data_IF_121329886387
#
_entry.id   IF_121329886387
#
_cell.length_a   1.000
_cell.length_b   1.000
_cell.length_c   1.000
_cell.angle_alpha   90.00
_cell.angle_beta   90.00
_cell.angle_gamma   90.00
#
_symmetry.space_group_name_H-M   'P 1'
#
loop_
_entity.id
_entity.type
_entity.pdbx_description
1 polymer ?
#
# COMPACT_ATOMS: atom_id res chain seq x y z
N UNK A 1 16.81 -4.60 -1.79
CA UNK A 1 15.36 -4.75 -2.02
C UNK A 1 15.25 -6.40 -2.52
N UNK A 2 14.56 -7.22 -2.39
CA UNK A 2 14.06 -8.41 -2.53
C UNK A 2 14.16 -8.70 -4.27
N UNK A 3 13.73 -7.40 -4.54
CA UNK A 3 13.51 -7.73 -6.32
C UNK A 3 15.02 -7.79 -6.86
N UNK A 4 16.14 -6.80 -6.16
CA UNK A 4 17.49 -6.90 -6.62
C UNK A 4 18.32 -8.23 -6.30
N UNK A 5 18.05 -8.88 -4.69
CA UNK A 5 18.75 -10.39 -5.41
C UNK A 5 17.68 -11.16 -6.54
N UNK A 6 16.49 -11.34 -6.81
CA UNK A 6 15.51 -12.17 -7.71
C UNK A 6 16.77 -11.70 -9.03
N UNK A 7 17.07 -10.59 -9.57
CA UNK A 7 17.73 -10.27 -10.51
C UNK A 7 19.09 -10.80 -10.50
N UNK A 8 19.98 -11.24 -9.30
CA UNK A 8 21.02 -11.71 -9.61
C UNK A 8 21.39 -13.30 -9.80
N UNK A 9 20.09 -13.54 -10.00
CA UNK A 9 19.59 -15.23 -10.14
C UNK A 9 18.89 -15.34 -11.28
N UNK A 10 17.87 -14.66 -11.78
CA UNK A 10 17.15 -14.55 -12.34
C UNK A 10 16.48 -13.85 -13.07
N UNK A 11 15.62 -14.09 -14.41
CA UNK A 11 15.25 -13.05 -15.18
C UNK A 11 13.76 -12.83 -15.32
N UNK A 12 13.42 -12.08 -15.62
CA UNK A 12 11.89 -11.44 -15.80
C UNK A 12 11.95 -10.67 -16.76
N UNK A 13 11.18 -10.74 -17.70
CA UNK A 13 10.76 -9.91 -18.56
C UNK A 13 9.50 -8.86 -18.16
N UNK A 14 9.11 -9.41 -17.41
CA UNK A 14 8.18 -8.22 -17.13
C UNK A 14 7.62 -8.73 -15.37
N UNK A 15 7.63 -7.70 -14.67
CA UNK A 15 7.37 -7.59 -13.30
C UNK A 15 6.28 -6.96 -13.46
N UNK A 16 4.69 -8.15 -12.12
CA UNK A 16 4.03 -7.25 -12.56
C UNK A 16 3.74 -6.70 -10.72
N UNK A 17 3.52 -5.50 -10.37
CA UNK A 17 3.47 -5.44 -9.06
C UNK A 17 1.74 -5.07 -8.85
N UNK A 18 1.37 -5.99 -7.96
CA UNK A 18 -0.31 -5.53 -8.05
C UNK A 18 -0.65 -5.04 -6.73
N UNK A 19 -0.99 -3.36 -7.02
CA UNK A 19 -1.04 -2.22 -6.23
C UNK A 19 -2.23 -2.07 -5.29
N UNK A 20 -2.69 -2.34 -4.01
CA UNK A 20 -4.08 -1.78 -3.49
C UNK A 20 -3.89 -0.55 -2.77
N UNK A 21 -4.03 0.73 -3.41
CA UNK A 21 -3.82 1.94 -2.95
C UNK A 21 -3.89 2.03 -0.86
N UNK A 22 -5.29 1.83 -0.64
CA UNK A 22 -5.61 1.77 0.86
C UNK A 22 -4.63 0.92 1.48
N UNK A 23 -4.07 0.02 1.13
CA UNK A 23 -3.09 -0.94 1.79
C UNK A 23 -1.33 -0.19 1.81
N UNK A 24 -0.97 -0.15 0.68
CA UNK A 24 0.31 -0.04 0.46
C UNK A 24 0.60 1.33 0.25
N UNK A 25 0.14 2.65 0.57
CA UNK A 25 0.52 3.58 0.55
C UNK A 25 0.85 4.10 2.25
N UNK A 26 -0.45 3.66 3.14
CA UNK A 26 0.44 3.99 4.60
C UNK A 26 1.04 2.81 5.37
N UNK A 27 1.24 1.53 4.35
CA UNK A 27 2.24 0.63 5.02
C UNK A 27 3.34 1.04 4.71
N UNK A 28 3.39 1.80 3.24
CA UNK A 28 5.21 1.79 2.75
C UNK A 28 5.82 3.39 3.14
N UNK A 29 4.62 4.16 4.34
CA UNK A 29 5.01 4.79 5.35
C UNK A 29 5.51 4.76 6.68
N UNK A 30 4.43 3.59 7.60
CA UNK A 30 4.36 2.84 8.60
C UNK A 30 5.40 1.77 8.99
N UNK A 31 6.34 1.62 9.88
CA UNK A 31 7.06 0.73 10.20
C UNK A 31 6.67 -1.11 10.62
N UNK A 32 5.41 -1.02 11.25
CA UNK A 32 4.62 -2.02 11.61
C UNK A 32 3.10 -1.91 10.69
N UNK A 33 3.00 -3.39 10.44
CA UNK A 33 1.22 -3.26 10.34
C UNK A 33 0.65 -3.28 11.27
N UNK A 34 -0.62 -2.14 11.31
CA UNK A 34 -1.88 -2.02 12.11
C UNK A 34 -1.60 -2.65 13.48
N UNK A 35 -2.08 -3.69 14.07
CA UNK A 35 -1.88 -4.00 15.53
C UNK A 35 -0.46 -5.00 16.03
N UNK A 36 0.51 -4.90 15.19
CA UNK A 36 1.67 -5.74 15.03
C UNK A 36 2.87 -4.77 15.59
N UNK A 37 3.23 -5.29 16.14
CA UNK A 37 4.29 -4.70 16.86
C UNK A 37 6.23 -5.69 16.81
N UNK A 38 6.12 -5.78 15.51
CA UNK A 38 7.14 -6.16 14.69
C UNK A 38 7.60 -5.02 13.58
N UNK A 39 8.72 -4.20 13.75
CA UNK A 39 9.09 -3.49 12.45
C UNK A 39 9.43 -3.89 11.20
N UNK A 40 9.12 -3.71 10.10
CA UNK A 40 9.54 -4.40 8.76
C UNK A 40 10.45 -3.10 8.66
N UNK A 41 11.69 -3.42 7.79
CA UNK A 41 12.17 -2.87 7.29
C UNK A 41 11.48 -1.96 6.30
N UNK A 42 11.98 -0.53 6.21
CA UNK A 42 11.39 0.69 5.66
C UNK A 42 11.94 1.37 5.43
N UNK A 43 11.95 1.54 4.01
CA UNK A 43 12.50 3.04 3.14
C UNK A 43 11.90 4.67 3.66
N UNK A 44 12.77 5.14 3.41
CA UNK A 44 12.30 7.13 3.60
C UNK A 44 12.72 7.79 2.48
N UNK A 45 12.36 9.28 2.01
CA UNK A 45 12.48 10.09 1.57
C UNK A 45 13.48 11.03 2.46
N UNK A 46 14.61 11.39 2.18
CA UNK A 46 15.98 12.07 2.83
C UNK A 46 15.13 13.25 2.50
N UNK A 47 16.18 14.78 3.41
CA UNK A 47 15.82 15.37 3.43
C UNK A 47 15.83 16.50 1.99
N UNK A 48 16.05 15.95 1.19
CA UNK A 48 16.30 16.34 -0.50
C UNK A 48 15.43 15.63 -1.70
N UNK A 49 14.36 14.77 -0.69
CA UNK A 49 13.23 13.99 -1.14
C UNK A 49 14.09 12.69 -2.40
N UNK A 50 15.01 12.61 -1.93
CA UNK A 50 15.54 11.49 -2.93
C UNK A 50 15.05 9.75 -1.53
N UNK A 51 15.00 8.64 -2.19
CA UNK A 51 14.59 7.88 -1.58
C UNK A 51 15.86 6.98 -0.82
N UNK A 52 15.91 6.76 0.16
CA UNK A 52 16.69 5.63 0.90
C UNK A 52 16.18 4.57 1.73
N UNK A 53 17.50 3.93 1.94
CA UNK A 53 16.72 2.85 2.66
C UNK A 53 16.24 1.85 2.41
N UNK A 54 15.99 0.57 2.85
CA UNK A 54 16.00 0.47 4.12
C UNK A 54 17.30 -0.09 4.61
N UNK A 55 18.14 -0.12 5.96
CA UNK A 55 19.91 -0.13 6.36
C UNK A 55 19.77 -1.62 6.72
N UNK A 56 18.56 -2.38 6.54
CA UNK A 56 18.12 -3.92 6.63
C UNK A 56 18.38 -4.38 5.25
N UNK A 57 18.85 -6.00 5.40
CA UNK A 57 19.30 -7.09 4.49
C UNK A 57 18.05 -7.84 4.69
N UNK A 58 17.74 -8.31 3.29
CA UNK A 58 17.07 -10.03 3.20
C UNK A 58 17.68 -10.66 4.22
N UNK A 59 17.07 -11.69 5.03
CA UNK A 59 17.25 -12.54 6.17
C UNK A 59 18.01 -11.89 7.58
N UNK A 60 17.99 -11.22 7.36
CA UNK A 60 18.86 -10.09 8.72
C UNK A 60 17.80 -10.76 9.84
N UNK A 61 18.13 -10.77 11.28
CA UNK A 61 17.22 -10.57 12.18
C UNK A 61 16.88 -9.46 13.05
N UNK A 62 15.49 -8.89 13.08
CA UNK A 62 15.18 -7.59 13.61
C UNK A 62 15.71 -7.59 15.01
N UNK A 63 15.17 -8.31 15.43
CA UNK A 63 15.72 -8.30 17.34
C UNK A 63 17.13 -9.08 17.57
N UNK A 64 18.09 -8.35 17.66
CA UNK A 64 19.69 -8.85 17.58
C UNK A 64 19.74 -7.86 18.81
N UNK A 65 19.91 -8.76 20.11
CA UNK A 65 20.39 -8.90 21.00
C UNK A 65 21.33 -9.38 21.67
N UNK A 66 22.44 -9.00 21.83
CA UNK A 66 23.89 -10.13 22.40
C UNK A 66 23.20 -10.59 23.59
N UNK A 67 23.07 -10.46 24.63
CA UNK A 67 21.58 -10.81 25.68
C UNK A 67 20.52 -11.79 25.12
N UNK A 68 20.04 -12.87 25.71
CA UNK A 68 19.18 -13.80 25.34
C UNK A 68 18.10 -13.64 25.66
N UNK A 69 18.15 -12.77 27.09
CA UNK A 69 16.74 -12.23 27.36
C UNK A 69 15.95 -11.35 26.88
N UNK A 70 17.05 -10.35 26.54
CA UNK A 70 16.76 -9.08 26.09
C UNK A 70 15.80 -9.29 24.17
N UNK A 71 16.50 -10.49 23.49
CA UNK A 71 16.23 -10.93 22.58
C UNK A 71 15.07 -11.74 23.03
N UNK A 72 14.80 -12.53 23.70
CA UNK A 72 13.59 -13.13 24.13
C UNK A 72 12.49 -12.35 24.46
N UNK A 73 12.79 -10.90 25.47
CA UNK A 73 11.73 -10.25 25.07
C UNK A 73 11.64 -9.49 23.88
N UNK A 74 12.21 -8.74 23.52
CA UNK A 74 12.00 -8.35 21.78
C UNK A 74 11.09 -8.85 20.94
N UNK A 75 11.50 -10.45 20.69
CA UNK A 75 10.48 -11.58 20.37
C UNK A 75 9.83 -11.72 20.78
N UNK A 76 8.97 -11.70 21.77
CA UNK A 76 7.61 -12.06 22.67
C UNK A 76 6.77 -10.91 22.56
N UNK A 77 7.70 -9.22 22.95
CA UNK A 77 6.79 -7.85 22.73
C UNK A 77 6.89 -6.95 22.01
N UNK A 78 7.72 -7.38 21.15
CA UNK A 78 8.31 -6.68 19.82
C UNK A 78 8.88 -5.43 19.77
N UNK A 79 9.13 -4.64 18.91
CA UNK A 79 9.82 -3.22 19.51
C UNK A 79 9.07 -1.98 19.32
N UNK A 80 7.98 -1.79 19.80
CA UNK A 80 7.35 -0.83 19.50
C UNK A 80 8.01 0.52 19.70
N UNK A 81 8.78 0.67 20.47
CA UNK A 81 9.30 1.93 20.35
C UNK A 81 10.06 2.73 18.91
N UNK A 82 10.34 1.43 18.19
CA UNK A 82 10.97 1.87 16.47
C UNK A 82 9.59 2.92 16.04
N UNK A 83 8.26 2.26 15.67
CA UNK A 83 7.34 2.83 15.65
C UNK A 83 7.01 4.60 16.23
N UNK A 84 7.23 4.46 17.44
CA UNK A 84 6.93 5.49 17.95
C UNK A 84 8.07 6.53 17.96
N UNK A 85 8.73 6.32 17.40
CA UNK A 85 10.31 6.92 17.28
C UNK A 85 10.55 7.52 15.47
N UNK A 86 9.78 6.42 15.01
CA UNK A 86 9.56 6.57 13.37
C UNK A 86 8.40 7.89 13.56
N UNK A 87 7.49 7.74 13.58
CA UNK A 87 6.26 8.51 13.32
C UNK A 87 6.83 9.69 14.38
N UNK A 88 7.84 10.49 15.21
CA UNK A 88 8.10 11.56 15.09
C UNK A 88 9.39 12.20 14.39
N UNK A 89 9.11 11.86 13.29
CA UNK A 89 9.86 12.50 12.03
C UNK A 89 9.42 12.19 10.56
N UNK A 90 7.78 11.57 10.79
CA UNK A 90 6.70 12.03 9.89
C UNK A 90 6.41 12.68 9.76
N UNK A 91 5.77 14.31 8.92
CA UNK A 91 4.87 15.30 8.49
C UNK A 91 3.53 14.92 9.77
N UNK A 92 2.73 15.63 9.34
CA UNK A 92 1.52 16.16 10.47
C UNK A 92 0.88 15.05 9.92
N UNK A 93 -0.33 14.45 10.39
CA UNK A 93 -0.97 13.94 9.68
C UNK A 93 -2.73 15.20 9.64
N UNK A 94 -3.80 13.81 9.27
CA UNK A 94 -5.18 15.03 9.01
C UNK A 94 -4.97 15.28 10.01
N UNK A 95 -6.20 16.62 9.90
CA UNK A 95 -6.67 17.47 11.07
C UNK A 95 -7.92 17.16 10.87
N UNK A 96 -8.80 16.24 11.92
CA UNK A 96 -10.42 16.14 11.76
C UNK A 96 -10.59 17.03 11.96
N UNK A 97 -11.95 17.67 11.54
CA UNK A 97 -12.88 18.77 11.69
C UNK A 97 -13.47 18.70 13.14
N UNK A 98 -13.55 19.54 14.09
CA UNK A 98 -13.76 19.92 15.47
C UNK A 98 -15.34 19.96 15.57
N UNK A 99 -16.33 20.10 14.78
CA UNK A 99 -17.22 20.57 14.13
C UNK A 99 -17.92 20.42 12.81
N UNK A 100 -18.95 19.77 12.58
CA UNK A 100 -19.91 19.60 11.56
C UNK A 100 -21.32 19.62 11.63
N UNK A 101 -21.33 21.01 11.12
CA UNK A 101 -23.49 20.70 11.09
C UNK A 101 -24.24 19.80 10.20
N UNK A 102 -23.62 19.44 9.32
CA UNK A 102 -24.25 18.53 8.29
C UNK A 102 -24.68 17.04 8.31
N UNK A 103 -24.54 16.47 7.09
CA UNK A 103 -25.12 14.96 7.41
C UNK A 103 -23.92 14.35 7.65
N UNK A 104 -24.07 13.32 8.33
CA UNK A 104 -22.94 12.49 9.23
C UNK A 104 -23.59 10.90 8.68
N UNK A 105 -22.15 10.73 8.49
CA UNK A 105 -22.28 9.01 8.39
C UNK A 105 -21.84 8.56 9.95
N UNK A 106 -22.38 7.56 10.03
CA UNK A 106 -21.98 6.52 11.33
C UNK A 106 -21.62 4.92 11.54
N UNK A 107 -21.31 4.90 10.21
CA UNK A 107 -20.99 3.48 9.93
C UNK A 107 -19.62 3.62 10.96
N UNK A 108 -18.57 4.21 10.14
CA UNK A 108 -17.50 3.89 11.29
C UNK A 108 -17.69 4.42 12.61
N UNK A 109 -18.50 4.48 13.17
CA UNK A 109 -18.79 4.81 14.60
C UNK A 109 -19.39 3.30 14.57
N UNK A 110 -20.05 2.77 14.13
CA UNK A 110 -20.88 1.23 14.34
C UNK A 110 -19.69 0.41 14.49
N UNK A 111 -19.10 -0.33 13.07
CA UNK A 111 -17.74 -0.61 12.86
C UNK A 111 -16.93 -0.87 14.39
N UNK A 112 -16.52 0.80 14.57
CA UNK A 112 -15.33 0.67 16.16
C UNK A 112 -16.36 0.14 17.20
N UNK A 113 -17.53 0.15 17.74
CA UNK A 113 -18.28 0.09 18.12
C UNK A 113 -18.27 -2.08 18.78
N UNK A 114 -18.23 -2.46 17.32
CA UNK A 114 -18.70 -3.94 17.35
C UNK A 114 -17.12 -4.56 17.08
N UNK A 115 -16.26 -3.75 16.82
CA UNK A 115 -14.71 -4.48 15.89
C UNK A 115 -15.02 -4.91 14.42
N UNK A 116 -16.43 -4.12 14.00
CA UNK A 116 -16.22 -4.92 12.46
C UNK A 116 -15.30 -4.39 11.70
N UNK A 117 -14.53 -5.47 11.23
CA UNK A 117 -13.25 -5.65 10.58
C UNK A 117 -12.11 -5.20 10.54
N UNK A 118 -12.08 -5.23 12.04
CA UNK A 118 -11.13 -4.60 13.01
C UNK A 118 -11.07 -3.27 12.60
N UNK A 119 -11.96 -2.68 12.72
CA UNK A 119 -11.72 -0.79 13.03
C UNK A 119 -11.31 -0.37 13.70
N UNK A 120 -11.13 -1.60 15.03
CA UNK A 120 -10.26 -0.54 16.28
C UNK A 120 -8.59 -0.81 15.87
N UNK A 121 -7.79 -1.32 14.87
CA UNK A 121 -6.97 -1.35 14.80
C UNK A 121 -6.57 -0.25 14.19
N UNK A 122 -7.42 0.39 12.96
CA UNK A 122 -7.20 1.76 11.97
C UNK A 122 -7.12 2.94 13.45
N UNK A 123 -5.41 3.87 12.98
CA UNK A 123 -5.49 4.45 13.69
C UNK A 123 -5.28 5.67 12.62
N UNK A 124 -6.67 6.44 12.51
CA UNK A 124 -6.75 7.60 11.80
C UNK A 124 -6.02 8.57 12.73
N UNK A 125 -5.75 9.07 13.43
CA UNK A 125 -4.69 10.13 14.04
C UNK A 125 -3.46 10.24 13.90
N UNK A 126 -2.85 9.04 13.27
CA UNK A 126 -1.31 9.11 12.75
C UNK A 126 -1.58 8.49 11.48
N UNK A 127 -3.06 8.28 10.60
CA UNK A 127 -3.22 8.00 9.41
C UNK A 127 -2.49 6.72 9.14
N UNK A 128 -2.20 5.90 9.79
CA UNK A 128 -1.49 4.13 10.11
C UNK A 128 -3.27 3.49 9.44
N UNK A 129 -4.04 3.77 8.75
CA UNK A 129 -5.06 3.77 8.29
C UNK A 129 -5.45 3.35 6.70
N UNK A 130 -6.26 2.28 6.67
CA UNK A 130 -6.60 1.57 5.00
C UNK A 130 -7.52 3.13 4.88
N UNK A 131 -8.30 3.94 5.54
CA UNK A 131 -9.13 5.11 5.43
C UNK A 131 -8.59 6.12 5.06
N UNK A 132 -7.11 6.36 5.34
CA UNK A 132 -6.03 7.54 5.01
C UNK A 132 -6.22 8.40 3.77
N UNK A 133 -6.29 7.29 3.10
CA UNK A 133 -6.02 7.53 1.41
C UNK A 133 -7.53 8.24 1.09
N UNK A 134 -8.28 8.16 1.35
CA UNK A 134 -9.60 8.56 1.46
C UNK A 134 -9.97 10.47 2.04
N UNK A 135 -9.34 10.34 2.76
CA UNK A 135 -9.39 12.16 3.16
C UNK A 135 -8.89 12.93 2.61
N UNK A 136 -9.69 14.01 2.84
CA UNK A 136 -10.00 15.54 2.21
C UNK A 136 -9.90 16.63 2.78
N UNK A 137 -9.44 17.36 2.92
CA UNK A 137 -8.41 17.59 2.15
C UNK A 137 -7.20 16.75 2.10
N UNK A 138 -6.09 16.20 1.50
CA UNK A 138 -4.96 15.71 1.78
C UNK A 138 -4.12 16.19 2.70
N UNK A 139 -3.56 15.24 3.94
CA UNK A 139 -2.64 15.44 4.40
C UNK A 139 -1.12 15.66 4.04
N UNK A 140 -0.13 16.53 5.01
CA UNK A 140 1.00 16.64 4.52
C UNK A 140 2.09 15.30 4.37
N UNK A 141 1.47 14.23 5.47
CA UNK A 141 1.47 12.78 5.78
C UNK A 141 1.19 12.12 4.74
N UNK A 142 -0.16 12.34 4.40
CA UNK A 142 -0.52 11.39 2.70
C UNK A 142 0.36 11.92 2.15
N UNK A 143 0.33 13.35 1.67
CA UNK A 143 1.36 13.71 0.40
C UNK A 143 2.84 12.84 0.29
N UNK A 144 3.72 12.97 1.70
CA UNK A 144 4.74 12.48 2.08
C UNK A 144 4.78 10.55 1.03
N UNK A 145 3.80 9.66 1.89
CA UNK A 145 3.11 8.34 1.65
C UNK A 145 3.07 8.50 0.19
N UNK A 146 2.64 8.93 -0.52
CA UNK A 146 2.56 9.03 -1.83
C UNK A 146 3.84 9.45 -2.86
N UNK A 147 4.64 10.35 -2.51
CA UNK A 147 6.33 10.65 -2.77
C UNK A 147 6.49 9.55 -2.55
N UNK A 148 6.92 9.06 -1.25
CA UNK A 148 7.76 7.47 -0.93
C UNK A 148 7.36 6.55 -1.94
N UNK A 149 5.48 6.37 -2.08
CA UNK A 149 5.27 4.97 -2.96
C UNK A 149 5.49 5.38 -4.32
N UNK A 150 5.49 6.85 -4.57
CA UNK A 150 5.85 6.87 -6.07
C UNK A 150 7.49 6.70 -6.31
N UNK A 151 8.22 6.81 -5.08
CA UNK A 151 10.00 7.32 -5.26
C UNK A 151 10.37 5.48 -5.13
N UNK A 152 9.38 4.64 -4.73
CA UNK A 152 9.71 2.86 -4.60
C UNK A 152 8.96 2.77 -5.75
N UNK A 153 8.26 2.53 -6.48
CA UNK A 153 7.65 2.28 -7.75
C UNK A 153 8.55 2.45 -8.64
N UNK A 154 9.27 3.91 -9.17
CA UNK A 154 10.40 4.07 -9.93
C UNK A 154 11.52 3.51 -9.62
N UNK A 155 12.25 3.62 -8.03
CA UNK A 155 13.41 2.43 -8.16
C UNK A 155 13.09 0.98 -8.47
N UNK A 156 11.97 0.70 -8.25
CA UNK A 156 11.52 -1.08 -8.78
C UNK A 156 11.44 -0.58 -10.65
N UNK A 157 11.21 -0.04 -11.30
CA UNK A 157 11.01 0.51 -12.91
C UNK A 157 12.28 0.53 -13.18
N UNK A 158 13.21 1.62 -12.44
CA UNK A 158 14.98 1.75 -12.77
C UNK A 158 15.31 0.20 -12.57
N UNK A 159 14.81 -0.72 -11.71
CA UNK A 159 15.64 -1.55 -11.87
C UNK A 159 15.29 -2.68 -12.93
N UNK A 160 14.05 -2.67 -12.63
CA UNK A 160 13.73 -3.91 -13.72
C UNK A 160 14.08 -3.45 -15.38
N UNK A 161 14.02 -2.30 -15.43
CA UNK A 161 14.33 -1.91 -17.22
C UNK A 161 15.70 -1.68 -17.16
N UNK A 162 16.56 -1.40 -16.20
CA UNK A 162 18.15 -2.39 -15.94
C UNK A 162 18.37 -3.31 -16.20
N UNK A 163 17.62 -4.34 -16.23
CA UNK A 163 17.54 -5.89 -16.43
C UNK A 163 16.43 -6.42 -17.80
N UNK A 164 16.33 -5.03 -18.29
CA UNK A 164 15.62 -5.43 -19.71
C UNK A 164 13.88 -5.96 -19.53
N UNK A 165 13.48 -6.06 -18.12
CA UNK A 165 12.18 -6.16 -18.05
C UNK A 165 11.47 -4.94 -18.65
N UNK A 166 10.03 -5.10 -18.01
CA UNK A 166 9.07 -4.12 -18.12
C UNK A 166 7.83 -4.25 -16.70
N UNK A 167 7.75 -3.22 -16.03
CA UNK A 167 7.22 -3.23 -14.92
C UNK A 167 5.95 -2.83 -15.34
N UNK A 168 4.54 -3.42 -14.84
CA UNK A 168 3.63 -3.06 -15.21
C UNK A 168 2.65 -3.29 -13.73
N UNK A 169 1.77 -2.02 -13.52
CA UNK A 169 1.21 -1.68 -12.34
C UNK A 169 -0.36 -2.01 -12.35
N UNK A 170 -0.73 -3.56 -11.62
CA UNK A 170 -2.12 -4.09 -11.67
C UNK A 170 -3.02 -3.17 -10.67
N UNK A 171 -4.10 -2.95 -10.86
CA UNK A 171 -4.83 -2.81 -9.84
C UNK A 171 -6.48 -3.75 -10.10
N UNK A 172 -6.80 -4.21 -9.12
CA UNK A 172 -8.04 -4.84 -9.35
C UNK A 172 -8.98 -3.40 -9.09
N UNK A 173 -10.20 -3.49 -10.05
CA UNK A 173 -11.19 -2.18 -10.03
C UNK A 173 -12.74 -3.39 -9.42
N UNK A 174 -13.12 -3.18 -8.29
CA UNK A 174 -14.12 -3.34 -7.13
C UNK A 174 -15.68 -2.74 -7.37
N UNK A 175 -15.22 -1.77 -8.07
CA UNK A 175 -16.42 -0.68 -8.81
C UNK A 175 -17.75 -0.81 -7.11
N UNK A 176 -17.19 -0.59 -6.12
CA UNK A 176 -18.14 0.04 -5.15
C UNK A 176 -17.73 1.78 -5.67
N UNK A 177 -18.63 1.76 -6.52
CA UNK A 177 -19.15 3.31 -6.61
C UNK A 177 -19.54 4.36 -4.73
N UNK A 178 -18.72 4.33 -4.66
CA UNK A 178 -18.52 5.29 -3.09
C UNK A 178 -19.20 7.18 -4.08
N UNK A 179 -20.04 7.43 -3.36
CA UNK A 179 -20.93 8.91 -4.36
C UNK A 179 -19.76 9.88 -4.49
N UNK A 180 -19.80 10.15 -5.32
CA UNK A 180 -19.10 11.74 -6.24
C UNK A 180 -18.90 13.02 -5.53
N UNK A 181 -19.84 12.64 -4.58
CA UNK A 181 -19.97 13.92 -3.45
C UNK A 181 -19.08 13.68 -2.40
N UNK A 182 -18.36 14.37 -1.51
CA UNK A 182 -17.53 14.07 -0.30
C UNK A 182 -18.57 14.08 0.96
N UNK A 183 -18.34 12.78 1.72
CA UNK A 183 -19.09 12.26 2.80
C UNK A 183 -18.34 13.19 4.28
N UNK A 184 -18.90 12.54 5.35
CA UNK A 184 -18.66 12.74 6.69
C UNK A 184 -18.45 11.96 7.53
N UNK A 185 -17.74 11.28 7.99
CA UNK A 185 -17.90 10.30 8.92
C UNK A 185 -17.48 10.71 10.21
N UNK A 186 -18.37 10.12 11.62
CA UNK A 186 -18.17 10.32 12.77
C UNK A 186 -17.08 9.19 13.32
N UNK A 187 -16.55 9.19 13.93
CA UNK A 187 -15.52 8.42 14.96
C UNK A 187 -15.04 9.20 16.14
N UNK A 188 -15.78 8.53 17.49
CA UNK A 188 -15.24 8.69 18.43
C UNK A 188 -15.38 10.32 18.84
N UNK A 189 -16.05 11.10 18.22
CA UNK A 189 -16.63 12.28 18.56
C UNK A 189 -15.96 13.23 17.88
N UNK A 190 -14.95 12.70 16.78
CA UNK A 190 -14.41 13.34 15.70
C UNK A 190 -15.12 13.29 14.43
N UNK A 191 -14.42 14.40 13.36
CA UNK A 191 -14.99 14.55 12.60
C UNK A 191 -14.63 13.76 10.79
N UNK A 192 -14.91 13.47 10.27
CA UNK A 192 -13.74 12.65 9.12
C UNK A 192 -14.29 13.08 7.89
N UNK A 193 -13.80 14.14 6.99
CA UNK A 193 -14.33 14.02 5.71
C UNK A 193 -13.57 13.45 4.64
N UNK A 194 -14.20 12.26 3.54
CA UNK A 194 -13.76 11.45 2.80
C UNK A 194 -14.12 11.90 1.16
N UNK A 195 -13.96 12.05 0.17
CA UNK A 195 -13.80 12.07 -0.90
C UNK A 195 -13.23 10.89 -2.10
N UNK A 196 -14.12 10.47 -2.94
CA UNK A 196 -14.19 9.71 -4.17
C UNK A 196 -13.03 10.20 -4.71
N UNK A 197 -13.00 11.53 -5.07
CA UNK A 197 -12.26 12.14 -6.13
C UNK A 197 -11.13 12.54 -5.35
N UNK A 198 -10.71 12.56 -4.11
CA UNK A 198 -9.23 12.58 -3.31
C UNK A 198 -8.84 11.51 -3.49
N UNK A 199 -9.67 10.03 -3.37
CA UNK A 199 -8.79 8.62 -3.55
C UNK A 199 -8.31 8.38 -5.36
N UNK A 200 -9.28 8.81 -6.21
CA UNK A 200 -8.73 9.29 -7.60
C UNK A 200 -7.72 9.64 -7.51
N UNK A 201 -7.37 11.12 -7.40
CA UNK A 201 -5.92 11.80 -7.16
C UNK A 201 -5.07 11.22 -6.73
N UNK A 202 -4.96 10.65 -5.64
CA UNK A 202 -4.17 10.07 -4.76
C UNK A 202 -3.51 8.71 -5.99
N UNK A 203 -4.25 7.60 -6.27
CA UNK A 203 -3.92 7.24 -7.46
C UNK A 203 -3.27 7.40 -8.61
N UNK A 204 -3.71 8.24 -8.96
CA UNK A 204 -3.69 9.03 -10.16
C UNK A 204 -1.78 9.52 -10.20
N UNK A 205 -1.71 10.05 -9.24
CA UNK A 205 -0.60 10.95 -8.99
C UNK A 205 0.78 9.46 -8.43
N UNK A 206 0.25 8.66 -8.10
CA UNK A 206 1.39 7.82 -7.87
C UNK A 206 1.44 7.25 -8.74
N UNK A 207 0.73 6.41 -9.03
CA UNK A 207 0.91 5.98 -10.72
C UNK A 207 1.46 6.52 -12.07
N UNK A 208 1.34 8.09 -12.11
CA UNK A 208 1.66 8.75 -13.56
C UNK A 208 2.55 8.61 -14.04
N UNK A 209 2.67 7.87 -14.97
CA UNK A 209 3.70 7.89 -15.89
C UNK A 209 4.37 6.20 -15.48
N UNK A 210 3.87 5.39 -14.89
CA UNK A 210 3.89 4.07 -14.94
C UNK A 210 3.06 3.22 -16.01
N UNK A 211 3.32 2.17 -16.80
CA UNK A 211 2.08 1.06 -17.51
C UNK A 211 1.20 0.71 -16.22
N UNK A 212 -0.27 0.77 -16.54
CA UNK A 212 -1.05 0.40 -15.75
C UNK A 212 -2.26 -0.06 -15.81
N UNK A 213 -2.02 -1.54 -15.77
CA UNK A 213 -3.68 -2.24 -15.99
C UNK A 213 -4.81 -2.42 -14.83
N UNK A 214 -5.86 -2.08 -15.36
CA UNK A 214 -6.80 -2.04 -14.10
C UNK A 214 -8.04 -3.24 -14.86
N UNK A 215 -8.17 -4.57 -14.08
CA UNK A 215 -8.78 -5.64 -14.05
C UNK A 215 -10.25 -5.00 -13.80
N UNK A 216 -10.99 -5.42 -14.31
CA UNK A 216 -12.47 -5.13 -13.82
C UNK A 216 -12.95 -5.98 -13.11
N UNK A 217 -13.60 -6.13 -11.49
CA UNK A 217 -14.01 -7.55 -10.80
C UNK A 217 -15.44 -7.23 -11.66
N UNK A 218 -16.22 -8.35 -11.91
CA UNK A 218 -17.48 -8.47 -12.48
C UNK A 218 -18.27 -9.26 -11.13
N UNK A 219 -17.24 -10.07 -10.80
CA UNK A 219 -18.08 -11.28 -9.51
C UNK A 219 -18.95 -10.29 -8.50
N UNK A 220 -20.13 -10.40 -8.05
CA UNK A 220 -21.01 -9.95 -7.05
C UNK A 220 -20.61 -10.04 -6.13
N UNK A 221 -20.34 -11.33 -5.42
CA UNK A 221 -19.62 -11.17 -3.77
C UNK A 221 -18.25 -11.22 -4.33
N UNK A 222 -17.68 -10.49 -4.15
CA UNK A 222 -16.37 -10.19 -4.79
C UNK A 222 -15.53 -10.84 -3.79
N UNK A 223 -15.90 -10.11 -2.18
CA UNK A 223 -14.75 -10.52 -0.95
C UNK A 223 -15.35 -11.64 -0.58
N UNK A 224 -14.24 -12.48 0.36
CA UNK A 224 -13.61 -13.58 0.74
C UNK A 224 -15.05 -13.20 2.21
N UNK A 225 -15.20 -12.18 3.01
CA UNK A 225 -16.61 -12.39 3.25
C UNK A 225 -17.00 -10.72 3.99
N UNK A 226 -18.04 -10.72 4.73
CA UNK A 226 -18.37 -9.52 4.53
C UNK A 226 -17.77 -8.16 5.47
N UNK A 227 -17.12 -8.78 6.47
CA UNK A 227 -15.72 -8.22 7.07
C UNK A 227 -14.44 -7.85 6.77
N UNK A 228 -14.30 -8.48 5.23
CA UNK A 228 -12.92 -9.18 4.92
C UNK A 228 -13.13 -8.61 3.30
N UNK A 229 -12.19 -7.31 3.02
CA UNK A 229 -12.07 -6.19 1.75
C UNK A 229 -11.41 -6.86 0.77
N UNK A 230 -10.80 -8.26 1.25
CA UNK A 230 -9.86 -8.84 0.26
C UNK A 230 -11.07 -9.45 -0.78
N UNK A 231 -10.53 -9.77 -1.90
CA UNK A 231 -10.92 -10.94 -3.23
C UNK A 231 -10.71 -12.07 -2.67
N UNK A 232 -12.03 -12.67 -2.67
CA UNK A 232 -11.92 -13.81 -2.72
C UNK A 232 -11.53 -14.60 -4.17
N UNK A 233 -11.40 -15.83 -3.94
CA UNK A 233 -10.63 -17.02 -4.73
C UNK A 233 -11.53 -16.61 -6.22
N UNK A 234 -12.37 -16.86 -6.36
CA UNK A 234 -13.32 -16.64 -7.78
C UNK A 234 -13.14 -14.82 -8.07
N UNK A 235 -12.96 -14.14 -7.82
CA UNK A 235 -12.85 -12.47 -7.99
C UNK A 235 -11.36 -12.58 -8.27
N UNK A 236 -10.28 -13.37 -7.71
CA UNK A 236 -8.83 -13.80 -7.60
C UNK A 236 -8.87 -14.41 -9.55
N UNK A 237 -9.45 -15.26 -9.18
CA UNK A 237 -9.25 -16.12 -10.68
C UNK A 237 -9.34 -15.00 -11.54
N UNK A 238 -10.55 -14.03 -12.00
CA UNK A 238 -11.20 -12.94 -12.87
C UNK A 238 -9.65 -12.22 -13.12
N UNK A 239 -9.31 -11.48 -11.70
CA UNK A 239 -8.21 -10.44 -11.98
C UNK A 239 -7.09 -11.30 -12.68
N UNK A 240 -6.26 -12.72 -12.47
CA UNK A 240 -5.67 -13.16 -12.87
C UNK A 240 -5.52 -13.48 -14.40
N UNK A 241 -6.96 -14.32 -14.86
CA UNK A 241 -7.25 -14.72 -16.07
C UNK A 241 -7.13 -13.08 -17.15
N UNK A 242 -7.78 -12.33 -16.33
CA UNK A 242 -8.17 -10.62 -17.47
C UNK A 242 -6.35 -10.11 -17.34
N UNK A 243 -5.64 -10.29 -16.56
CA UNK A 243 -3.94 -9.74 -16.25
C UNK A 243 -3.37 -10.70 -17.68
N UNK A 244 -3.58 -12.00 -17.34
CA UNK A 244 -2.96 -12.98 -18.43
C UNK A 244 -3.68 -13.19 -19.72
N UNK A 245 -4.57 -12.55 -20.04
CA UNK A 245 -4.98 -12.13 -21.62
C UNK A 245 -4.73 -10.62 -21.95
N UNK A 246 -4.08 -9.57 -21.25
CA UNK A 246 -3.54 -8.57 -21.57
C UNK A 246 -2.13 -8.65 -21.70
N UNK A 247 -1.21 -9.37 -20.42
CA UNK A 247 -0.09 -9.76 -20.61
C UNK A 247 0.36 -10.34 -22.35
N UNK A 248 -0.48 -11.22 -22.53
CA UNK A 248 -0.31 -12.12 -23.94
C UNK A 248 -0.50 -11.51 -25.06
N UNK A 249 -1.08 -10.33 -25.15
CA UNK A 249 -1.21 -9.44 -25.96
C UNK A 249 -0.32 -8.67 -25.90
N UNK A 250 0.21 -8.38 -25.29
CA UNK A 250 1.70 -7.44 -25.14
C UNK A 250 3.02 -8.21 -25.15
N UNK A 251 2.94 -9.07 -24.90
CA UNK A 251 4.27 -10.31 -25.11
C UNK A 251 4.27 -10.55 -26.41
N UNK A 252 3.05 -10.60 -27.19
CA UNK A 252 3.14 -10.66 -28.71
C UNK A 252 3.52 -9.52 -29.67
N UNK A 253 3.82 -8.27 -28.90
CA UNK A 253 4.21 -7.05 -29.85
C UNK A 253 5.52 -6.90 -29.83
N UNK A 254 6.71 -7.99 -29.07
CA UNK A 254 7.48 -7.49 -28.99
C UNK A 254 8.61 -7.57 -30.55
N UNK A 255 9.79 -6.67 -30.81
CA UNK A 255 10.41 -7.06 -32.00
C UNK A 255 11.48 -7.67 -32.19
N UNK A 256 11.24 -8.68 -33.49
CA UNK A 256 11.91 -9.80 -33.67
C UNK A 256 13.80 -9.12 -33.11
N UNK A 257 14.26 -10.19 -32.28
CA UNK A 257 15.68 -9.72 -32.42
C UNK A 257 15.86 -10.03 -30.51
N UNK A 258 14.96 -9.97 -29.63
CA UNK A 258 15.46 -10.17 -28.38
C UNK A 258 15.05 -11.63 -27.85
N UNK A 259 16.17 -12.69 -28.73
CA UNK A 259 16.67 -14.08 -28.52
C UNK A 259 16.49 -13.91 -26.93
N UNK A 260 15.98 -14.99 -26.86
CA UNK A 260 16.08 -16.18 -25.10
C UNK A 260 17.80 -16.67 -25.34
N UNK A 261 18.48 -15.74 -24.76
CA UNK A 261 19.81 -16.81 -24.38
C UNK A 261 19.59 -17.72 -23.86
N UNK A 262 20.43 -19.11 -24.21
CA UNK A 262 20.34 -20.51 -23.66
C UNK A 262 19.99 -20.58 -22.05
N UNK A 263 18.83 -21.37 -21.74
CA UNK A 263 18.82 -21.81 -20.17
C UNK A 263 19.96 -22.11 -19.67
N UNK A 264 20.77 -21.83 -19.19
CA UNK A 264 21.91 -21.99 -17.73
C UNK A 264 21.25 -23.32 -17.66
#
# INVERSE_FOLDING_TARGET
MALEEYFRKYRADVVVLWQTPGNDIWNNVFKTHMASRNPKPTYWLDESGRLSGPNEWLGQPLANSPIVVAALWQRAFGLPWRDKRWELHLPEPYVPLNRYDGPVRTDWQERWNTNLGRMRDENLDTEKSGLAVWLTPRSKRMQYGLDLTRALTRRIQELVTANHGRLVILQADTQEATPDVDQVYVLNGRYYRVSQRQFVSNWSYVNKGFDTEIVRVTVKDWRVGPEDGHLNAQATDEVMAGLADRMRAEIAKRPPGMDPRPRA
#
